data_IF_029119682571
#
_entry.id   IF_029119682571
#
_cell.length_a   1.000
_cell.length_b   1.000
_cell.length_c   1.000
_cell.angle_alpha   90.00
_cell.angle_beta   90.00
_cell.angle_gamma   90.00
#
_symmetry.space_group_name_H-M   'P 1'
#
loop_
_entity.id
_entity.type
_entity.pdbx_description
1 polymer ?
#
# COMPACT_ATOMS: atom_id res chain seq x y z
N UNK A 1 42.00 -57.20 -13.34
CA UNK A 1 42.50 -55.78 -13.34
C UNK A 1 41.42 -54.96 -13.54
N UNK A 2 40.89 -54.54 -12.64
CA UNK A 2 41.08 -53.36 -11.95
C UNK A 2 41.58 -52.16 -12.69
N UNK A 3 40.34 -50.50 -12.35
CA UNK A 3 39.48 -50.72 -11.39
C UNK A 3 37.84 -49.72 -11.83
N UNK A 4 37.41 -50.28 -11.53
CA UNK A 4 35.81 -49.60 -11.23
C UNK A 4 36.22 -48.10 -10.10
N UNK A 5 36.55 -46.71 -10.60
CA UNK A 5 36.30 -45.43 -9.82
C UNK A 5 35.42 -45.38 -9.73
N UNK A 6 34.60 -45.30 -8.00
CA UNK A 6 33.82 -44.88 -7.61
C UNK A 6 33.81 -43.49 -6.94
N UNK A 7 33.09 -42.69 -7.79
CA UNK A 7 32.89 -41.06 -7.81
C UNK A 7 32.08 -40.79 -6.55
N UNK A 8 32.75 -40.62 -5.28
CA UNK A 8 32.32 -40.73 -4.33
C UNK A 8 30.99 -39.17 -4.39
N UNK A 9 30.02 -39.39 -4.71
CA UNK A 9 28.97 -38.47 -3.90
C UNK A 9 28.68 -37.90 -2.33
N UNK A 10 29.85 -36.71 -2.20
CA UNK A 10 29.81 -36.46 -0.55
C UNK A 10 28.50 -36.19 -0.29
N UNK A 11 27.08 -37.12 -0.15
CA UNK A 11 26.26 -36.71 0.35
C UNK A 11 26.42 -36.11 1.88
N UNK A 12 26.56 -34.49 1.79
CA UNK A 12 26.63 -33.93 3.34
C UNK A 12 25.62 -33.33 3.16
N UNK A 13 24.53 -33.93 4.48
CA UNK A 13 23.17 -33.57 4.56
C UNK A 13 23.18 -32.24 5.21
N UNK A 14 22.00 -31.78 4.46
CA UNK A 14 22.15 -29.68 4.43
C UNK A 14 21.76 -29.25 6.19
N UNK A 15 22.53 -28.50 6.26
CA UNK A 15 22.74 -28.29 7.62
C UNK A 15 21.00 -27.43 7.77
N UNK A 16 20.48 -27.98 9.05
CA UNK A 16 19.04 -27.98 9.17
C UNK A 16 18.72 -25.82 8.94
N UNK A 17 19.65 -24.76 9.57
CA UNK A 17 19.62 -23.71 9.13
C UNK A 17 19.34 -22.80 7.81
N UNK A 18 20.06 -24.29 6.60
CA UNK A 18 19.48 -24.07 5.01
C UNK A 18 18.11 -24.40 4.74
N UNK A 19 17.24 -25.60 5.47
CA UNK A 19 16.42 -26.18 5.08
C UNK A 19 15.46 -25.30 5.47
N UNK A 20 15.57 -24.61 6.57
CA UNK A 20 14.71 -23.45 7.41
C UNK A 20 14.81 -21.91 6.27
N UNK A 21 16.05 -21.65 5.92
CA UNK A 21 16.07 -20.51 4.50
C UNK A 21 15.24 -21.23 3.28
N UNK A 22 15.27 -22.56 2.78
CA UNK A 22 14.55 -22.67 1.52
C UNK A 22 12.94 -22.83 2.00
N UNK A 23 12.50 -23.19 3.01
CA UNK A 23 10.98 -23.22 3.69
C UNK A 23 10.39 -21.68 3.57
N UNK A 24 10.74 -20.99 4.74
CA UNK A 24 10.73 -19.63 4.39
C UNK A 24 10.71 -18.56 3.28
N UNK A 25 11.89 -19.29 2.01
CA UNK A 25 11.50 -18.71 1.10
C UNK A 25 10.30 -19.36 -0.01
N UNK A 26 10.16 -20.53 0.18
CA UNK A 26 8.63 -21.14 -0.69
C UNK A 26 7.43 -20.32 -0.23
N UNK A 27 7.29 -20.42 1.37
CA UNK A 27 6.52 -19.56 1.90
C UNK A 27 6.08 -17.87 1.29
N UNK A 28 7.02 -16.89 1.47
CA UNK A 28 7.32 -16.16 0.25
C UNK A 28 7.05 -15.85 -1.27
N UNK A 29 7.10 -16.87 -1.96
CA UNK A 29 6.95 -17.43 -3.12
C UNK A 29 8.12 -17.24 -4.37
N UNK A 30 9.33 -17.12 -3.59
CA UNK A 30 10.86 -17.35 -4.54
C UNK A 30 10.94 -19.07 -4.13
N UNK A 31 11.65 -18.81 -5.65
CA UNK A 31 12.09 -20.19 -5.89
C UNK A 31 13.85 -20.30 -5.84
N UNK A 32 14.48 -20.91 -4.74
CA UNK A 32 15.95 -20.89 -4.42
C UNK A 32 16.62 -21.95 -5.60
N UNK A 33 17.14 -21.35 -6.67
CA UNK A 33 18.11 -22.07 -7.76
C UNK A 33 19.74 -22.06 -7.28
N UNK A 34 20.04 -23.42 -7.20
CA UNK A 34 21.01 -23.64 -6.81
C UNK A 34 21.63 -23.40 -5.48
N UNK A 35 23.38 -23.46 -4.84
CA UNK A 35 23.53 -23.34 -3.95
C UNK A 35 24.64 -22.01 -3.94
N UNK A 36 24.04 -20.77 -3.27
CA UNK A 36 24.34 -19.57 -2.63
C UNK A 36 25.62 -19.82 -2.79
N UNK A 37 26.69 -18.48 -3.14
CA UNK A 37 27.69 -18.84 -2.92
C UNK A 37 28.02 -17.78 -1.47
N UNK A 38 28.50 -18.41 -0.41
CA UNK A 38 29.20 -17.34 0.72
C UNK A 38 28.91 -15.87 0.78
N UNK A 39 29.37 -15.59 -0.70
CA UNK A 39 29.40 -13.94 -1.13
C UNK A 39 27.94 -12.96 -1.82
N UNK A 40 26.78 -14.10 -1.63
CA UNK A 40 26.02 -13.50 -2.72
C UNK A 40 24.64 -13.43 -1.89
N UNK A 41 24.40 -11.88 -1.54
CA UNK A 41 23.07 -11.34 -1.19
C UNK A 41 22.15 -11.88 -1.48
N UNK A 42 21.03 -12.91 -1.54
CA UNK A 42 20.27 -13.13 -1.93
C UNK A 42 18.45 -12.44 -1.71
N UNK A 43 18.70 -11.42 -0.93
CA UNK A 43 17.58 -10.51 -0.82
C UNK A 43 18.35 -9.12 -1.62
N UNK A 44 17.89 -8.88 -2.21
CA UNK A 44 18.18 -7.41 -2.78
C UNK A 44 17.99 -6.57 -1.80
N UNK A 45 18.60 -5.74 -1.69
CA UNK A 45 18.25 -4.61 -0.55
C UNK A 45 17.19 -3.80 -1.26
N UNK A 46 16.55 -3.43 -0.41
CA UNK A 46 14.93 -3.00 -0.64
C UNK A 46 15.07 -1.64 -1.78
N UNK A 47 14.21 -2.62 -2.66
CA UNK A 47 14.23 -1.50 -3.56
C UNK A 47 12.43 -0.64 -3.15
N UNK A 48 12.59 0.17 -3.15
CA UNK A 48 11.57 1.09 -2.96
C UNK A 48 10.17 1.15 -4.38
N UNK A 49 9.47 -0.05 -4.22
CA UNK A 49 8.73 -0.50 -5.32
C UNK A 49 7.12 0.80 -4.85
N UNK A 50 7.05 1.77 -5.77
CA UNK A 50 5.68 2.16 -5.84
C UNK A 50 4.83 1.87 -6.16
N UNK A 51 3.67 1.60 -5.72
CA UNK A 51 2.57 0.72 -6.42
C UNK A 51 1.86 1.97 -6.10
N UNK A 52 1.02 2.08 -7.69
CA UNK A 52 0.22 3.27 -8.13
C UNK A 52 -0.94 2.35 -7.74
N UNK A 53 -2.03 2.78 -6.30
CA UNK A 53 -3.12 2.43 -5.93
C UNK A 53 -4.65 3.65 -6.64
N UNK A 54 -5.35 2.76 -7.14
CA UNK A 54 -6.50 3.04 -7.73
C UNK A 54 -7.32 2.71 -6.29
N UNK A 55 -8.57 3.61 -6.47
CA UNK A 55 -9.06 3.71 -5.66
C UNK A 55 -10.40 3.87 -5.91
N UNK A 56 -11.36 3.40 -5.46
CA UNK A 56 -13.18 3.66 -5.58
C UNK A 56 -13.99 4.55 -4.73
N UNK A 57 -13.95 5.65 -4.27
CA UNK A 57 -15.11 6.38 -3.31
C UNK A 57 -16.36 6.08 -4.01
N UNK A 58 -17.19 4.92 -3.05
CA UNK A 58 -18.64 5.05 -3.52
C UNK A 58 -19.71 5.88 -2.27
N UNK A 59 -19.19 6.67 -1.92
CA UNK A 59 -20.34 7.91 -1.07
C UNK A 59 -20.11 9.26 -1.38
N UNK A 60 -21.57 9.15 -2.11
CA UNK A 60 -21.35 10.57 -2.82
C UNK A 60 -22.64 11.33 -2.72
N UNK A 61 -23.01 11.96 -2.21
CA UNK A 61 -23.93 13.14 -1.83
C UNK A 61 -24.60 13.80 -3.13
N UNK A 62 -23.74 14.27 -3.91
CA UNK A 62 -24.58 15.04 -5.11
C UNK A 62 -23.63 15.32 -6.18
N UNK A 63 -24.53 14.97 -7.36
CA UNK A 63 -23.50 14.98 -8.76
C UNK A 63 -24.21 16.10 -9.72
N UNK A 64 -23.40 16.86 -9.79
CA UNK A 64 -24.06 18.22 -10.81
C UNK A 64 -23.21 18.23 -12.28
N UNK A 65 -23.78 18.51 -13.10
CA UNK A 65 -23.51 18.61 -14.53
C UNK A 65 -23.97 20.43 -14.53
N UNK A 66 -23.77 20.89 -15.78
CA UNK A 66 -24.29 22.27 -16.28
C UNK A 66 -25.25 21.95 -16.88
N UNK A 67 -26.40 21.12 -16.97
CA UNK A 67 -27.46 21.49 -17.33
C UNK A 67 -28.47 20.41 -15.85
N UNK A 68 -28.04 19.94 -15.12
CA UNK A 68 -29.04 18.74 -14.54
C UNK A 68 -27.98 18.70 -13.03
N UNK A 69 -28.91 18.75 -11.55
CA UNK A 69 -28.25 18.52 -10.47
C UNK A 69 -28.78 17.14 -10.09
N UNK A 70 -28.17 16.33 -9.58
CA UNK A 70 -28.97 15.02 -8.46
C UNK A 70 -28.26 15.16 -7.41
N UNK A 71 -29.68 15.20 -5.91
CA UNK A 71 -28.86 15.50 -4.92
C UNK A 71 -29.76 13.68 -4.53
N UNK A 72 -28.62 13.44 -3.40
CA UNK A 72 -28.97 12.13 -2.65
C UNK A 72 -30.28 12.28 -1.48
N UNK A 73 -30.37 11.55 -1.03
CA UNK A 73 -30.91 11.40 0.31
C UNK A 73 -30.78 9.96 1.03
N UNK A 74 -29.83 9.81 1.64
CA UNK A 74 -29.05 10.72 1.85
C UNK A 74 -27.58 10.61 0.89
N UNK A 75 -27.25 9.22 0.49
CA UNK A 75 -26.36 9.32 -0.77
C UNK A 75 -27.24 9.08 -2.17
N UNK A 76 -26.01 9.23 -3.15
CA UNK A 76 -26.68 8.63 -4.44
C UNK A 76 -26.18 7.16 -4.72
N UNK A 77 -26.84 6.37 -4.77
CA UNK A 77 -26.99 4.80 -5.59
C UNK A 77 -26.20 4.70 -6.66
N UNK A 78 -25.09 3.53 -6.76
CA UNK A 78 -24.82 3.39 -8.35
C UNK A 78 -24.12 4.16 -9.15
N UNK A 79 -23.53 5.58 -8.12
CA UNK A 79 -22.10 6.07 -8.33
C UNK A 79 -21.41 6.02 -7.91
N UNK A 80 -20.23 5.82 -8.89
CA UNK A 80 -18.59 5.84 -8.13
C UNK A 80 -17.61 6.86 -8.52
N UNK A 81 -16.89 7.30 -7.83
CA UNK A 81 -15.61 8.00 -8.17
C UNK A 81 -14.19 7.26 -7.89
N UNK A 82 -13.96 7.28 -8.92
CA UNK A 82 -12.56 6.55 -9.43
C UNK A 82 -11.23 7.46 -8.84
N UNK A 83 -10.44 7.78 -8.14
CA UNK A 83 -9.08 8.47 -7.75
C UNK A 83 -7.89 7.29 -7.43
N UNK A 84 -6.62 8.09 -7.81
CA UNK A 84 -5.50 7.34 -7.80
C UNK A 84 -5.04 8.20 -6.45
N UNK A 85 -4.24 7.46 -5.86
CA UNK A 85 -3.04 7.75 -4.56
C UNK A 85 -2.36 8.36 -5.12
N UNK A 86 -1.57 9.90 -4.82
CA UNK A 86 -0.65 10.33 -5.54
C UNK A 86 0.56 10.59 -5.16
N UNK A 87 0.74 11.27 -3.71
CA UNK A 87 1.58 10.71 -2.81
C UNK A 87 1.09 10.77 -1.21
N UNK A 88 1.71 10.05 -0.22
CA UNK A 88 1.71 9.95 0.86
C UNK A 88 2.35 10.98 1.16
N UNK A 89 1.74 11.97 2.27
CA UNK A 89 2.52 13.58 2.95
C UNK A 89 2.57 13.62 4.18
N UNK A 90 3.47 14.18 4.85
CA UNK A 90 3.47 14.69 6.16
C UNK A 90 2.87 16.58 6.46
N UNK A 91 1.99 16.55 6.74
CA UNK A 91 1.38 18.00 6.60
C UNK A 91 2.92 18.89 7.33
N UNK A 92 2.46 20.18 7.65
CA UNK A 92 3.11 21.57 8.46
C UNK A 92 3.01 20.62 9.61
N UNK A 93 4.59 21.26 10.44
CA UNK A 93 4.21 21.15 11.74
C UNK A 93 3.46 21.84 12.65
N UNK A 94 2.68 21.49 12.78
CA UNK A 94 1.50 22.22 14.09
C UNK A 94 2.36 22.50 15.32
N UNK A 95 2.74 23.45 15.84
CA UNK A 95 3.48 23.48 17.22
C UNK A 95 2.32 23.89 18.41
N UNK A 96 2.37 22.62 19.04
CA UNK A 96 1.09 22.71 20.27
C UNK A 96 1.95 23.26 21.63
N UNK A 97 2.01 24.13 22.04
CA UNK A 97 2.60 25.31 23.02
C UNK A 97 1.23 25.43 24.56
N UNK A 98 1.49 24.45 25.60
CA UNK A 98 0.80 24.81 26.22
C UNK A 98 1.97 25.88 28.00
N UNK A 99 0.51 26.30 28.17
CA UNK A 99 1.80 27.30 29.49
C UNK A 99 0.57 27.72 30.20
N UNK A 100 1.08 27.64 31.59
CA UNK A 100 0.12 27.94 33.11
C UNK A 100 0.70 29.16 34.14
N UNK A 101 -0.06 30.04 34.07
CA UNK A 101 0.38 31.40 34.26
C UNK A 101 0.81 31.53 36.25
N UNK A 102 2.19 31.73 36.38
CA UNK A 102 2.54 31.54 38.06
C UNK A 102 2.48 30.22 38.37
N UNK A 103 2.89 29.14 37.49
CA UNK A 103 3.17 27.81 37.64
C UNK A 103 4.24 26.99 37.30
N UNK A 104 5.28 28.10 36.58
CA UNK A 104 6.38 27.58 36.11
C UNK A 104 6.29 26.27 34.42
N UNK A 105 4.87 26.58 34.87
CA UNK A 105 4.63 25.25 33.66
C UNK A 105 4.84 25.85 32.20
N UNK A 106 5.76 25.05 31.67
CA UNK A 106 5.35 25.41 29.90
C UNK A 106 6.13 23.78 29.33
N UNK A 107 5.19 23.59 28.10
CA UNK A 107 5.43 22.49 27.47
C UNK A 107 5.48 22.73 25.91
N UNK A 108 5.98 22.63 24.91
CA UNK A 108 6.17 22.51 23.19
C UNK A 108 6.58 21.47 23.13
N UNK A 109 4.92 21.20 22.07
CA UNK A 109 5.53 19.90 21.39
C UNK A 109 5.03 20.04 19.79
N UNK A 110 5.52 19.09 19.11
CA UNK A 110 5.42 19.42 17.36
C UNK A 110 4.30 18.08 17.14
N UNK A 111 3.13 18.30 16.08
CA UNK A 111 2.90 17.12 15.47
C UNK A 111 2.35 17.40 14.01
N UNK A 112 2.45 16.77 13.56
CA UNK A 112 2.99 16.20 11.65
C UNK A 112 1.43 15.35 11.54
N UNK A 113 0.82 15.59 11.01
CA UNK A 113 -0.02 14.53 10.29
C UNK A 113 0.39 13.61 9.52
N UNK A 114 -0.25 12.84 8.82
CA UNK A 114 -0.10 11.48 7.89
C UNK A 114 -1.51 12.06 7.02
N UNK A 115 -0.75 12.71 5.84
CA UNK A 115 -1.43 12.76 4.66
C UNK A 115 -1.87 11.52 3.83
N UNK A 116 -2.67 11.81 2.69
CA UNK A 116 -3.02 11.10 1.21
C UNK A 116 -3.54 12.11 0.66
N UNK A 117 -2.68 12.38 -0.57
CA UNK A 117 -3.24 13.01 -1.46
C UNK A 117 -3.75 12.21 -2.26
N UNK A 118 -5.33 12.44 -3.11
CA UNK A 118 -6.25 11.64 -3.95
C UNK A 118 -6.06 12.87 -4.88
N UNK A 119 -5.82 12.39 -6.58
CA UNK A 119 -6.03 12.76 -7.55
C UNK A 119 -7.65 12.25 -8.16
N UNK A 120 -8.11 12.70 -8.18
CA UNK A 120 -9.64 12.12 -8.74
C UNK A 120 -9.35 12.19 -10.51
N UNK A 121 -9.56 10.89 -10.66
CA UNK A 121 -9.62 10.43 -12.28
C UNK A 121 -10.74 10.45 -13.30
N UNK A 122 -11.74 10.35 -12.56
CA UNK A 122 -13.51 10.03 -13.03
C UNK A 122 -14.11 9.96 -11.93
N UNK A 123 -15.48 10.64 -12.73
CA UNK A 123 -16.76 10.20 -12.31
C UNK A 123 -17.67 9.58 -12.69
N UNK A 124 -18.37 8.33 -12.21
CA UNK A 124 -19.04 8.12 -12.70
C UNK A 124 -20.58 8.10 -13.19
N UNK A 125 -21.53 7.99 -13.69
CA UNK A 125 -23.08 8.37 -13.35
C UNK A 125 -23.58 9.45 -14.01
N UNK A 126 -23.31 10.75 -14.87
CA UNK A 126 -23.51 11.18 -15.27
C UNK A 126 -24.17 11.36 -16.27
N UNK A 127 -23.89 10.17 -17.17
CA UNK A 127 -24.62 9.88 -18.56
C UNK A 127 -25.95 8.76 -18.64
N UNK A 128 -25.86 8.14 -17.57
CA UNK A 128 -27.16 7.20 -17.24
C UNK A 128 -28.61 7.51 -16.70
N UNK A 129 -29.47 7.89 -17.77
CA UNK A 129 -30.50 8.27 -17.57
C UNK A 129 -31.31 7.88 -16.64
N UNK A 130 -30.92 6.34 -16.34
CA UNK A 130 -32.17 5.54 -14.81
C UNK A 130 -31.28 6.48 -13.78
N UNK A 131 -30.61 7.41 -13.76
CA UNK A 131 -30.24 7.92 -12.39
C UNK A 131 -30.86 9.34 -11.80
N UNK A 132 -31.60 9.81 -13.34
CA UNK A 132 -32.54 11.07 -13.27
C UNK A 132 -33.49 10.77 -12.31
N UNK A 133 -34.03 9.45 -12.64
CA UNK A 133 -35.88 9.55 -11.66
C UNK A 133 -35.55 8.99 -10.37
N UNK A 134 -34.51 8.91 -10.04
CA UNK A 134 -34.29 8.21 -8.44
C UNK A 134 -34.58 9.59 -7.76
N UNK A 135 -34.40 10.70 -8.42
CA UNK A 135 -34.40 12.59 -7.82
C UNK A 135 -35.45 12.89 -7.56
N UNK A 136 -36.79 12.61 -7.92
CA UNK A 136 -37.82 13.27 -7.66
C UNK A 136 -38.30 12.62 -6.26
#
# INVERSE_FOLDING_TARGET
MNDDEEVSVSNGFPDRKRLIKEETAAEIGYRVVGPLDPSEHPFNPYEPVFAVVQLILNKVLMLGSRTQMIIGRPILPDIAVHAVVDEHALDAKVIIFKKKRRKNYRRTKGHRQELTKLRITNIQGIDNPQNVAIAA
#
